data_IF_874211414336
#
_entry.id   IF_874211414336
#
_cell.length_a   1.000
_cell.length_b   1.000
_cell.length_c   1.000
_cell.angle_alpha   90.00
_cell.angle_beta   90.00
_cell.angle_gamma   90.00
#
_symmetry.space_group_name_H-M   'P 1'
#
loop_
_entity.id
_entity.type
_entity.pdbx_description
1 polymer ?
#
# COMPACT_ATOMS: atom_id res chain seq x y z
N UNK A 1 -2.16 10.67 -18.66
CA UNK A 1 -2.46 10.06 -17.46
C UNK A 1 -4.16 9.05 -17.69
N UNK A 2 -5.31 9.94 -18.22
CA UNK A 2 -5.82 9.33 -18.38
C UNK A 2 -6.49 8.28 -19.65
N UNK A 3 -5.41 8.51 -20.86
CA UNK A 3 -5.07 7.17 -21.63
C UNK A 3 -4.52 6.10 -21.49
N UNK A 4 -3.70 5.91 -20.51
CA UNK A 4 -2.92 4.72 -19.92
C UNK A 4 -4.19 3.57 -18.84
N UNK A 5 -4.82 4.55 -18.17
CA UNK A 5 -6.16 4.09 -17.02
C UNK A 5 -7.11 3.52 -18.02
N UNK A 6 -7.25 3.89 -19.34
CA UNK A 6 -8.75 3.30 -20.28
C UNK A 6 -7.94 2.39 -20.71
N UNK A 7 -6.61 2.21 -21.33
CA UNK A 7 -5.73 1.15 -21.69
C UNK A 7 -5.86 0.27 -20.77
N UNK A 8 -5.08 -0.11 -19.46
CA UNK A 8 -5.42 -1.04 -18.63
C UNK A 8 -6.61 -1.33 -18.11
N UNK A 9 -7.66 -0.27 -17.77
CA UNK A 9 -8.65 -1.08 -17.68
C UNK A 9 -9.36 -1.63 -18.43
N UNK A 10 -9.20 -1.61 -19.81
CA UNK A 10 -10.06 -2.58 -21.09
C UNK A 10 -9.44 -3.68 -21.29
N UNK A 11 -7.99 -3.57 -20.51
CA UNK A 11 -7.13 -4.81 -21.05
C UNK A 11 -7.80 -5.70 -19.80
N UNK A 12 -7.82 -5.23 -18.53
CA UNK A 12 -8.33 -6.37 -17.62
C UNK A 12 -9.29 -6.79 -17.69
N UNK A 13 -10.54 -6.16 -18.37
CA UNK A 13 -11.72 -6.05 -18.42
C UNK A 13 -11.64 -7.32 -19.60
N UNK A 14 -10.97 -7.66 -20.39
CA UNK A 14 -10.84 -8.57 -21.40
C UNK A 14 -10.29 -9.69 -21.35
N UNK A 15 -9.36 -9.86 -20.42
CA UNK A 15 -9.09 -10.83 -19.82
C UNK A 15 -9.23 -11.65 -18.87
N UNK A 16 -10.05 -10.95 -17.56
CA UNK A 16 -10.70 -11.34 -16.69
C UNK A 16 -11.74 -11.59 -16.35
N UNK A 17 -12.72 -11.14 -17.35
CA UNK A 17 -14.07 -11.64 -18.01
C UNK A 17 -15.14 -12.21 -16.74
N UNK A 18 -14.26 -13.76 -16.53
CA UNK A 18 -15.30 -14.19 -16.52
C UNK A 18 -15.08 -14.85 -14.73
N UNK A 19 -14.11 -14.06 -14.01
CA UNK A 19 -13.81 -14.10 -12.84
C UNK A 19 -13.93 -12.31 -11.85
N UNK A 20 -14.40 -11.71 -12.62
CA UNK A 20 -14.58 -10.51 -12.26
C UNK A 20 -15.74 -9.70 -11.99
N UNK A 21 -15.38 -9.26 -10.78
CA UNK A 21 -16.73 -9.10 -9.86
C UNK A 21 -17.45 -8.00 -10.85
N UNK A 22 -17.35 -7.39 -11.94
CA UNK A 22 -18.39 -6.81 -13.03
C UNK A 22 -18.89 -8.11 -13.92
N UNK A 23 -18.48 -9.36 -13.54
CA UNK A 23 -18.96 -10.67 -14.85
C UNK A 23 -20.91 -10.43 -13.82
N UNK A 24 -21.56 -9.69 -13.88
CA UNK A 24 -22.72 -9.55 -13.65
C UNK A 24 -23.81 -8.69 -14.86
N UNK A 25 -24.92 -8.95 -14.64
CA UNK A 25 -26.22 -8.54 -16.09
C UNK A 25 -25.76 -7.04 -15.97
N UNK A 26 -25.42 -6.24 -15.45
CA UNK A 26 -25.11 -4.36 -15.94
C UNK A 26 -23.80 -4.61 -16.60
N UNK A 27 -23.52 -5.44 -17.13
CA UNK A 27 -22.23 -5.91 -18.17
C UNK A 27 -22.59 -4.59 -19.60
N UNK A 28 -23.69 -4.45 -19.99
CA UNK A 28 -23.85 -3.46 -21.67
C UNK A 28 -24.09 -2.13 -20.93
N UNK A 29 -24.65 -2.04 -19.38
CA UNK A 29 -24.44 -0.73 -18.94
C UNK A 29 -23.05 -0.18 -18.35
N UNK A 30 -22.48 -1.18 -18.25
CA UNK A 30 -20.63 -0.64 -18.16
C UNK A 30 -20.02 -0.73 -19.17
N UNK A 31 -19.76 -0.96 -20.49
CA UNK A 31 -19.74 -0.98 -21.72
C UNK A 31 -19.45 0.64 -22.15
N UNK A 32 -21.24 0.69 -21.85
CA UNK A 32 -21.95 2.01 -22.66
C UNK A 32 -21.30 3.20 -22.12
N UNK A 33 -20.66 3.06 -20.79
CA UNK A 33 -19.77 4.10 -19.51
C UNK A 33 -18.87 3.77 -19.16
N UNK A 34 -18.23 2.98 -20.12
CA UNK A 34 -16.79 2.44 -19.29
C UNK A 34 -15.75 3.18 -19.25
N UNK A 35 -15.93 4.67 -19.45
CA UNK A 35 -14.77 5.86 -19.87
C UNK A 35 -15.36 6.28 -18.18
N UNK A 36 -16.06 6.80 -17.61
CA UNK A 36 -16.90 7.12 -16.39
C UNK A 36 -16.77 5.69 -15.64
N UNK A 37 -17.52 4.75 -15.61
CA UNK A 37 -17.01 3.85 -14.36
C UNK A 37 -15.83 3.52 -14.17
N UNK A 38 -14.83 3.01 -15.28
CA UNK A 38 -13.51 2.79 -14.77
C UNK A 38 -12.54 3.71 -14.02
N UNK A 39 -13.34 5.10 -14.25
CA UNK A 39 -12.41 6.20 -13.29
C UNK A 39 -13.20 5.98 -12.18
N UNK A 40 -14.43 5.93 -11.48
CA UNK A 40 -14.99 6.13 -10.65
C UNK A 40 -14.70 4.43 -10.10
N UNK A 41 -14.67 3.66 -10.27
CA UNK A 41 -13.93 2.27 -10.12
C UNK A 41 -12.71 1.38 -9.79
N UNK A 42 -11.60 2.13 -10.45
CA UNK A 42 -10.25 1.71 -10.50
C UNK A 42 -9.44 3.09 -10.19
N UNK A 43 -10.30 4.62 -10.10
CA UNK A 43 -9.47 5.87 -9.93
C UNK A 43 -9.57 5.89 -8.30
N UNK A 44 -8.69 6.00 -7.64
CA UNK A 44 -7.42 6.43 -7.97
C UNK A 44 -6.51 5.49 -8.61
N UNK A 45 -6.09 5.04 -10.04
CA UNK A 45 -4.97 4.18 -9.97
C UNK A 45 -3.30 5.04 -9.46
N UNK A 46 -2.57 4.09 -8.51
CA UNK A 46 -1.50 4.63 -8.08
C UNK A 46 -0.57 3.87 -8.44
N UNK A 47 0.64 4.61 -8.17
CA UNK A 47 1.93 3.64 -8.06
C UNK A 47 2.04 3.24 -6.48
N UNK A 48 2.07 1.38 -6.95
CA UNK A 48 2.02 0.39 -6.06
C UNK A 48 3.32 0.09 -5.80
N UNK A 49 3.45 0.50 -4.24
CA UNK A 49 4.99 0.68 -3.27
C UNK A 49 4.30 -0.17 -1.94
N UNK A 50 5.51 -1.54 -1.84
CA UNK A 50 5.34 -1.76 -0.32
C UNK A 50 6.52 -2.13 0.14
N UNK A 51 7.06 -2.09 1.30
CA UNK A 51 8.26 -1.47 1.73
C UNK A 51 8.00 -3.01 3.06
N UNK A 52 9.05 -3.16 3.65
CA UNK A 52 9.40 -4.27 4.66
C UNK A 52 10.75 -4.05 5.51
N UNK A 53 10.60 -4.09 6.63
CA UNK A 53 11.36 -3.50 7.78
C UNK A 53 12.09 -4.64 8.43
N UNK A 54 13.13 -5.50 8.70
CA UNK A 54 13.85 -6.31 9.05
C UNK A 54 14.58 -5.94 10.23
N UNK A 55 14.94 -6.36 11.03
CA UNK A 55 15.61 -5.92 12.36
C UNK A 55 17.17 -7.00 12.06
N UNK A 56 18.06 -6.64 12.88
CA UNK A 56 19.57 -7.24 12.74
C UNK A 56 19.18 -8.42 13.17
N UNK A 57 18.58 -9.34 13.95
CA UNK A 57 18.19 -11.04 13.74
C UNK A 57 17.41 -11.44 12.47
N UNK A 58 16.89 -10.72 11.30
CA UNK A 58 16.67 -11.64 10.40
C UNK A 58 14.78 -11.08 10.71
N UNK A 59 14.37 -10.71 12.03
CA UNK A 59 13.00 -10.98 12.26
C UNK A 59 12.44 -9.49 11.60
N UNK A 60 11.40 -10.03 10.59
CA UNK A 60 10.38 -8.94 9.86
C UNK A 60 9.35 -8.06 11.21
N UNK A 61 9.77 -7.03 11.49
CA UNK A 61 9.35 -5.98 11.92
C UNK A 61 8.01 -5.13 11.63
N UNK A 62 8.14 -4.98 10.69
CA UNK A 62 6.67 -4.29 9.87
C UNK A 62 6.88 -4.34 8.34
N UNK A 63 5.61 -4.73 7.87
CA UNK A 63 4.69 -4.65 6.25
C UNK A 63 3.91 -3.63 6.19
N UNK A 64 4.28 -2.96 5.30
CA UNK A 64 3.45 -2.23 4.98
C UNK A 64 2.85 -1.96 3.04
N UNK A 65 1.65 -1.61 2.94
CA UNK A 65 1.14 -1.43 1.29
C UNK A 65 0.63 -0.15 0.95
N UNK A 66 0.49 0.01 -0.18
CA UNK A 66 0.01 1.53 -0.22
C UNK A 66 -0.82 2.51 0.14
N UNK A 67 -2.09 1.47 0.94
CA UNK A 67 -2.45 2.18 1.66
C UNK A 67 -2.15 2.54 3.14
N UNK A 68 -0.87 2.71 3.14
CA UNK A 68 0.16 2.96 4.43
C UNK A 68 1.47 3.34 4.24
N UNK A 69 1.17 4.74 3.62
CA UNK A 69 2.48 5.65 3.47
C UNK A 69 2.11 6.49 4.72
N UNK A 70 1.44 6.52 6.04
CA UNK A 70 1.77 7.43 7.08
C UNK A 70 2.66 7.08 8.05
N UNK A 71 3.31 7.99 9.21
CA UNK A 71 4.01 8.02 9.74
C UNK A 71 4.64 6.06 10.62
N UNK A 72 5.40 5.44 10.04
CA UNK A 72 5.34 4.40 11.37
C UNK A 72 6.31 4.14 12.35
N UNK A 73 5.50 3.54 13.27
CA UNK A 73 5.92 3.64 14.93
C UNK A 73 6.45 2.23 15.09
N UNK A 74 7.17 2.38 15.86
CA UNK A 74 7.60 0.57 16.33
C UNK A 74 8.79 1.17 17.57
N UNK A 75 8.02 0.18 19.39
CA UNK A 75 9.24 0.77 20.31
C UNK A 75 8.77 -0.79 21.32
N UNK A 76 9.37 -1.31 22.00
CA UNK A 76 9.23 -2.23 22.85
C UNK A 76 7.97 -2.99 23.16
N UNK A 77 6.90 -1.68 23.31
CA UNK A 77 5.63 -1.60 23.84
C UNK A 77 4.81 -1.68 23.17
N UNK A 78 4.78 -1.01 22.15
CA UNK A 78 3.83 -0.45 21.10
C UNK A 78 4.16 -0.71 19.30
N UNK A 79 3.51 -0.55 18.51
CA UNK A 79 3.58 -0.39 16.99
C UNK A 79 2.03 -0.21 16.46
N UNK A 80 2.58 0.67 15.75
CA UNK A 80 1.71 0.62 14.25
C UNK A 80 1.11 -0.44 13.94
N UNK A 81 -0.36 -0.16 13.53
CA UNK A 81 -1.13 -1.38 12.64
C UNK A 81 0.05 -1.94 11.42
N UNK A 82 0.47 -2.88 11.18
CA UNK A 82 1.01 -3.54 10.50
C UNK A 82 2.30 -3.56 10.97
N UNK A 83 2.91 -3.05 11.73
CA UNK A 83 4.07 -3.66 13.09
C UNK A 83 4.00 -4.68 13.85
N UNK A 84 5.47 -4.93 14.06
CA UNK A 84 5.44 -5.98 15.15
C UNK A 84 6.36 -5.18 16.02
N UNK A 85 5.86 -5.13 17.58
CA UNK A 85 6.85 -4.39 18.84
C UNK A 85 7.60 -5.56 19.27
N UNK A 86 8.27 -5.15 20.22
CA UNK A 86 9.71 -5.95 20.63
C UNK A 86 11.02 -5.11 20.74
N UNK A 87 11.94 -5.86 21.86
CA UNK A 87 12.99 -5.58 21.80
C UNK A 87 13.53 -4.76 20.62
N UNK A 88 14.28 -3.23 20.42
CA UNK A 88 14.97 -3.14 19.35
C UNK A 88 16.37 -3.01 19.37
N UNK A 89 17.62 -4.47 18.78
CA UNK A 89 18.38 -4.59 19.12
C UNK A 89 19.23 -3.60 18.06
N UNK A 90 20.21 -3.36 19.19
CA UNK A 90 21.55 -2.48 17.86
C UNK A 90 21.73 -3.05 16.92
N UNK A 91 22.11 -2.62 15.92
CA UNK A 91 22.86 -3.46 14.53
C UNK A 91 22.42 -2.94 13.34
N UNK A 92 22.21 -3.59 12.10
CA UNK A 92 21.59 -3.21 10.70
C UNK A 92 20.55 -3.50 10.63
N UNK A 93 19.55 -2.79 10.34
CA UNK A 93 17.92 -2.83 9.99
C UNK A 93 18.05 -2.62 8.80
N UNK A 94 17.28 -3.58 7.97
CA UNK A 94 17.20 -3.40 6.40
C UNK A 94 15.80 -2.94 6.47
N UNK A 95 15.68 -2.13 5.83
CA UNK A 95 13.95 -1.37 4.48
C UNK A 95 14.66 -1.97 3.62
N UNK A 96 13.45 -2.50 2.94
CA UNK A 96 13.24 -3.24 1.45
C UNK A 96 12.43 -2.05 0.92
N UNK A 97 12.43 -1.71 -0.14
CA UNK A 97 11.23 -1.27 -0.92
C UNK A 97 10.64 -1.79 -2.01
N UNK A 98 9.79 -2.21 -2.53
CA UNK A 98 9.56 -2.79 -3.58
C UNK A 98 8.26 -2.14 -4.53
N UNK A 99 8.76 -1.75 -5.98
CA UNK A 99 7.71 -0.98 -6.73
C UNK A 99 6.91 -2.01 -7.59
N UNK A 100 5.64 -2.52 -6.81
CA UNK A 100 4.92 -3.34 -7.46
C UNK A 100 4.21 -2.91 -8.72
N UNK A 101 3.77 -1.64 -8.97
CA UNK A 101 3.37 -1.54 -9.96
C UNK A 101 3.62 0.16 -10.24
N UNK A 102 4.03 0.39 -11.18
CA UNK A 102 4.60 2.07 -11.32
C UNK A 102 3.70 2.10 -12.75
N UNK A 103 2.88 3.65 -12.69
CA UNK A 103 2.23 3.98 -14.17
C UNK A 103 2.58 5.49 -14.14
N UNK A 104 3.43 6.18 -13.56
CA UNK A 104 4.07 7.33 -13.55
C UNK A 104 5.22 7.78 -14.11
N UNK A 105 5.27 8.15 -14.89
CA UNK A 105 6.36 8.43 -15.64
C UNK A 105 7.40 9.21 -14.86
N UNK A 106 7.33 9.36 -14.26
CA UNK A 106 8.45 9.74 -12.88
C UNK A 106 7.83 9.64 -11.33
N UNK A 107 8.46 8.88 -10.70
CA UNK A 107 7.90 8.36 -9.07
C UNK A 107 9.08 8.77 -8.35
N UNK A 108 9.04 10.03 -7.20
CA UNK A 108 9.81 9.98 -6.05
C UNK A 108 9.17 9.59 -4.84
N UNK A 109 9.95 8.49 -4.34
CA UNK A 109 9.51 8.53 -3.07
C UNK A 109 10.78 8.74 -1.90
N UNK A 110 10.01 9.83 -0.76
CA UNK A 110 11.43 9.85 0.12
C UNK A 110 10.97 9.16 1.34
N UNK A 111 12.21 8.52 2.02
CA UNK A 111 11.72 7.96 3.55
C UNK A 111 12.46 8.52 4.40
N UNK A 112 11.64 8.81 5.75
CA UNK A 112 13.02 9.57 6.89
C UNK A 112 13.10 8.23 8.15
N UNK A 113 13.86 8.06 8.54
CA UNK A 113 14.19 7.26 9.95
C UNK A 113 14.15 8.20 11.02
N UNK A 114 13.45 8.35 12.37
CA UNK A 114 13.68 9.11 12.92
C UNK A 114 13.66 8.12 14.58
N UNK A 115 14.54 8.37 14.92
CA UNK A 115 14.99 7.87 16.78
C UNK A 115 14.47 8.89 17.50
N UNK A 116 13.08 8.36 17.99
CA UNK A 116 12.46 9.33 19.14
C UNK A 116 12.13 8.38 20.53
N UNK A 117 12.40 9.61 21.45
CA UNK A 117 12.41 9.14 22.90
C UNK A 117 11.12 8.73 23.00
N UNK A 118 10.07 8.89 22.39
CA UNK A 118 8.53 8.99 22.99
C UNK A 118 7.77 8.43 21.63
N UNK A 119 6.80 7.62 21.77
CA UNK A 119 5.79 7.50 21.18
C UNK A 119 4.93 8.63 20.60
N UNK A 120 5.16 9.19 19.21
CA UNK A 120 4.54 10.29 18.78
C UNK A 120 2.52 10.69 18.39
N UNK A 121 2.13 11.09 19.77
CA UNK A 121 0.82 10.87 19.44
C UNK A 121 0.04 11.55 18.44
N UNK A 122 -0.97 10.84 17.94
CA UNK A 122 -2.05 11.86 16.67
C UNK A 122 -2.12 11.35 15.14
N UNK A 123 -0.85 10.43 15.18
CA UNK A 123 -1.03 9.24 13.88
C UNK A 123 -2.03 8.94 13.75
N UNK A 124 -3.23 8.41 12.79
CA UNK A 124 -4.21 8.26 13.07
C UNK A 124 -4.83 6.51 12.89
N UNK A 125 -3.73 5.92 13.35
CA UNK A 125 -3.16 4.47 13.08
C UNK A 125 -3.05 3.42 13.97
N UNK A 126 -2.79 4.00 15.32
CA UNK A 126 -2.02 3.52 16.64
C UNK A 126 -3.13 2.79 17.69
N UNK A 127 -3.47 2.00 17.20
CA UNK A 127 -4.74 0.73 18.49
C UNK A 127 -4.90 -0.22 18.06
N UNK A 128 -4.23 -1.46 17.92
CA UNK A 128 -4.42 -2.56 17.69
C UNK A 128 -4.41 -3.45 19.27
N UNK A 129 -5.55 -3.43 19.84
CA UNK A 129 -5.47 -4.00 21.15
C UNK A 129 -5.00 -4.95 20.92
N UNK A 130 -3.84 -5.33 22.61
CA UNK A 130 -3.57 -6.28 23.22
C UNK A 130 -3.74 -7.75 23.11
N UNK A 131 -3.52 -9.02 22.80
CA UNK A 131 -4.23 -10.23 23.10
C UNK A 131 -2.88 -10.71 23.91
#
# INVERSE_FOLDING_TARGET
THKLIYQAVHEYLQFDWKDSIVAGPNWDYYKKNYKKNAVELFSPIRNLFNYTLIDPNDIVRARGNDNFFETMQINKEKASIGCVSGALPAGDWRLIVEAHAIISELVILSIEVNLNKEFTQGVKTTEKCQT
#
